data_IF_929196600833
#
_entry.id   IF_929196600833
#
_cell.length_a   1.000
_cell.length_b   1.000
_cell.length_c   1.000
_cell.angle_alpha   90.00
_cell.angle_beta   90.00
_cell.angle_gamma   90.00
#
_symmetry.space_group_name_H-M   'P 1'
#
loop_
_entity.id
_entity.type
_entity.pdbx_description
1 polymer ?
#
# COMPACT_ATOMS: atom_id res chain seq x y z
N UNK A 1 9.89 6.01 1.73
CA UNK A 1 9.99 6.39 3.06
C UNK A 1 11.21 6.69 3.39
N UNK A 2 12.35 6.17 3.53
CA UNK A 2 14.00 6.64 3.80
C UNK A 2 14.18 7.93 3.50
N UNK A 3 13.90 8.28 2.35
CA UNK A 3 14.22 9.82 1.54
C UNK A 3 13.34 10.36 2.08
N UNK A 4 12.20 10.65 1.86
CA UNK A 4 10.67 11.40 2.54
C UNK A 4 11.47 11.43 4.17
N UNK A 5 11.11 10.51 4.71
CA UNK A 5 11.93 10.93 6.18
C UNK A 5 13.41 12.14 6.64
N UNK A 6 14.06 12.24 5.63
CA UNK A 6 14.86 13.18 5.35
C UNK A 6 14.32 14.58 4.94
N UNK A 7 14.03 14.33 3.97
CA UNK A 7 13.48 15.23 3.23
C UNK A 7 12.06 15.99 3.20
N UNK A 8 11.33 15.84 4.07
CA UNK A 8 9.86 16.09 4.42
C UNK A 8 10.09 17.93 4.39
N UNK A 9 11.12 18.31 4.59
CA UNK A 9 11.06 19.79 5.20
C UNK A 9 10.44 20.42 3.68
N UNK A 10 11.30 19.81 2.65
CA UNK A 10 11.13 20.25 0.84
C UNK A 10 9.13 20.06 0.77
N UNK A 11 8.42 19.76 1.36
CA UNK A 11 7.11 19.91 0.99
C UNK A 11 6.73 20.40 2.36
N UNK A 12 7.38 21.01 3.25
CA UNK A 12 7.03 22.23 4.65
C UNK A 12 6.17 21.25 5.38
N UNK A 13 6.93 19.57 5.47
CA UNK A 13 6.58 18.85 6.50
C UNK A 13 7.55 18.28 7.87
N UNK A 14 7.39 18.23 8.68
CA UNK A 14 8.32 17.35 9.74
C UNK A 14 8.32 16.43 9.19
N UNK A 15 9.72 15.49 9.74
CA UNK A 15 9.90 14.25 9.18
C UNK A 15 8.71 13.48 10.44
N UNK A 16 7.82 13.39 11.02
CA UNK A 16 7.01 12.90 11.74
C UNK A 16 5.97 12.69 11.03
N UNK A 17 5.58 12.92 9.61
CA UNK A 17 4.42 12.63 8.84
C UNK A 17 3.70 11.21 8.79
N UNK A 18 2.68 11.45 8.87
CA UNK A 18 1.31 10.26 8.91
C UNK A 18 1.52 9.67 7.57
N UNK A 19 1.75 7.82 7.52
CA UNK A 19 1.32 7.44 6.27
C UNK A 19 -0.63 6.99 6.14
N UNK A 20 -0.61 7.13 5.46
CA UNK A 20 -2.08 6.77 5.05
C UNK A 20 -2.93 5.72 4.42
N UNK A 21 -2.88 4.41 5.54
CA UNK A 21 -3.75 3.02 4.60
C UNK A 21 -4.63 3.34 3.79
N UNK A 22 -5.45 2.26 3.15
CA UNK A 22 -6.70 2.10 2.56
C UNK A 22 -7.64 3.07 3.80
N UNK A 23 -7.72 2.61 4.19
CA UNK A 23 -8.97 2.57 5.83
C UNK A 23 -8.62 4.41 6.03
N UNK A 24 -7.58 4.93 6.24
CA UNK A 24 -7.51 6.30 6.60
C UNK A 24 -7.82 7.13 5.37
N UNK A 25 -7.28 6.62 3.93
CA UNK A 25 -7.54 7.08 2.42
C UNK A 25 -8.82 7.06 2.13
N UNK A 26 -9.53 6.15 2.54
CA UNK A 26 -10.99 5.99 2.37
C UNK A 26 -12.24 6.87 3.11
N UNK A 27 -11.65 7.24 4.88
CA UNK A 27 -12.05 8.25 5.62
C UNK A 27 -11.73 9.49 5.35
N UNK A 28 -10.47 9.89 4.67
CA UNK A 28 -10.66 11.03 4.53
C UNK A 28 -11.54 11.70 2.70
N UNK A 29 -11.35 10.64 1.80
CA UNK A 29 -12.12 10.75 0.59
C UNK A 29 -13.87 10.80 1.09
N UNK A 30 -13.95 10.11 1.93
CA UNK A 30 -15.49 10.25 2.46
C UNK A 30 -15.77 11.81 2.61
N UNK A 31 -15.00 12.50 3.18
CA UNK A 31 -15.02 13.88 3.67
C UNK A 31 -15.25 14.91 2.54
N UNK A 32 -13.90 14.21 1.65
CA UNK A 32 -13.88 14.86 1.10
C UNK A 32 -15.75 15.35 -0.23
N UNK A 33 -15.52 13.70 -0.43
CA UNK A 33 -17.22 13.68 -1.06
C UNK A 33 -18.25 14.57 -0.90
N UNK A 34 -18.40 14.08 0.83
CA UNK A 34 -19.47 15.03 1.20
C UNK A 34 -19.53 16.42 1.03
N UNK A 35 -18.59 16.92 1.47
CA UNK A 35 -17.94 18.58 1.11
C UNK A 35 -18.32 18.75 0.09
N UNK A 36 -17.91 18.62 -1.03
CA UNK A 36 -18.38 18.63 -2.13
C UNK A 36 -19.90 18.45 -2.57
N UNK A 37 -20.73 18.05 -2.17
CA UNK A 37 -22.03 17.77 -2.20
C UNK A 37 -22.13 16.41 -3.57
N UNK A 38 -21.16 15.54 -3.38
CA UNK A 38 -21.78 14.74 -4.62
C UNK A 38 -21.99 13.33 -3.96
N UNK A 39 -22.47 12.77 -4.61
CA UNK A 39 -23.00 11.05 -4.12
C UNK A 39 -21.96 10.17 -4.05
N UNK A 40 -21.40 9.63 -3.23
CA UNK A 40 -21.32 8.51 -2.69
C UNK A 40 -21.37 7.24 -3.74
N UNK A 41 -22.58 6.71 -4.25
CA UNK A 41 -22.91 6.25 -5.27
C UNK A 41 -22.45 6.06 -6.27
N UNK A 42 -22.27 6.80 -6.69
CA UNK A 42 -21.02 7.00 -8.26
C UNK A 42 -19.67 7.32 -7.56
N UNK A 43 -19.37 7.70 -6.58
CA UNK A 43 -18.09 8.03 -6.23
C UNK A 43 -17.67 7.41 -5.50
N UNK A 44 -17.52 6.29 -5.25
CA UNK A 44 -17.13 5.25 -4.01
C UNK A 44 -15.65 5.41 -3.54
N UNK A 45 -15.28 6.02 -2.30
CA UNK A 45 -14.31 6.44 -2.02
C UNK A 45 -13.40 5.44 -1.94
N UNK A 46 -13.74 3.93 -1.65
CA UNK A 46 -12.36 3.03 -1.90
C UNK A 46 -12.17 2.64 -3.50
N UNK A 47 -12.78 2.65 -4.45
CA UNK A 47 -12.79 2.36 -6.08
C UNK A 47 -11.48 4.01 -6.16
N UNK A 48 -12.21 5.11 -5.76
CA UNK A 48 -11.41 6.50 -6.37
C UNK A 48 -10.31 6.56 -5.69
N UNK A 49 -9.98 5.86 -3.89
CA UNK A 49 -8.66 5.76 -3.44
C UNK A 49 -7.91 4.99 -4.73
N UNK A 50 -7.69 4.05 -5.16
CA UNK A 50 -7.12 2.90 -6.10
C UNK A 50 -7.26 3.61 -7.48
N UNK A 51 -8.06 4.35 -8.08
CA UNK A 51 -8.27 5.13 -9.31
C UNK A 51 -7.55 6.01 -8.86
N UNK A 52 -7.26 7.27 -7.98
CA UNK A 52 -6.02 7.92 -7.46
C UNK A 52 -4.69 7.92 -7.55
N UNK A 53 -4.66 6.58 -6.88
CA UNK A 53 -3.22 5.70 -6.90
C UNK A 53 -2.85 5.55 -8.46
N UNK A 54 -4.03 5.23 -9.36
CA UNK A 54 -3.16 4.93 -10.73
C UNK A 54 -3.01 6.13 -11.29
N UNK A 55 -3.65 7.01 -10.92
CA UNK A 55 -3.21 8.50 -11.41
C UNK A 55 -1.72 8.96 -11.10
N UNK A 56 -1.60 8.75 -9.40
CA UNK A 56 0.15 8.95 -9.17
C UNK A 56 1.16 7.72 -9.70
N UNK A 57 0.65 6.37 -9.94
CA UNK A 57 1.57 5.77 -10.53
C UNK A 57 1.90 6.21 -12.32
N UNK A 58 0.89 6.77 -12.73
CA UNK A 58 1.28 7.45 -14.16
C UNK A 58 1.92 8.88 -14.13
N UNK A 59 2.09 9.35 -13.02
CA UNK A 59 2.41 11.14 -12.61
C UNK A 59 1.47 12.03 -12.85
N UNK A 60 0.26 11.69 -13.20
CA UNK A 60 -0.53 12.65 -13.69
C UNK A 60 -1.46 13.52 -12.35
N UNK A 61 -1.20 14.68 -12.16
CA UNK A 61 -1.63 15.38 -11.43
C UNK A 61 -3.07 15.99 -11.48
N UNK A 62 -4.18 16.20 -10.51
CA UNK A 62 -5.68 16.30 -10.68
C UNK A 62 -5.40 17.27 -12.34
N UNK A 63 -4.74 18.43 -12.17
CA UNK A 63 -4.80 19.73 -13.76
C UNK A 63 -4.51 18.37 -14.67
N UNK A 64 -3.28 17.63 -15.05
CA UNK A 64 -2.83 17.03 -16.28
C UNK A 64 -3.90 15.81 -16.40
N UNK A 65 -4.62 15.25 -15.71
CA UNK A 65 -5.55 13.84 -15.59
C UNK A 65 -6.68 14.86 -16.41
N UNK A 66 -7.27 15.92 -16.13
CA UNK A 66 -8.24 16.50 -16.80
C UNK A 66 -7.90 17.21 -18.26
N UNK A 67 -6.89 17.69 -18.61
CA UNK A 67 -6.17 17.47 -19.77
C UNK A 67 -6.32 16.30 -20.39
N UNK A 68 -5.61 15.46 -20.14
CA UNK A 68 -5.60 14.22 -20.97
C UNK A 68 -7.01 13.50 -21.34
N UNK A 69 -7.59 13.20 -19.77
CA UNK A 69 -8.88 12.67 -20.39
C UNK A 69 -9.92 13.20 -20.90
N UNK A 70 -9.65 14.21 -20.82
CA UNK A 70 -10.94 15.52 -21.73
C UNK A 70 -11.93 15.51 -20.77
N UNK A 71 -12.34 17.04 -20.71
CA UNK A 71 -13.28 17.92 -20.33
C UNK A 71 -14.86 17.22 -19.30
N UNK A 72 -14.84 15.62 -18.83
CA UNK A 72 -16.30 15.89 -19.41
C UNK A 72 -17.07 15.74 -17.51
N UNK A 73 -17.99 15.88 -17.20
CA UNK A 73 -18.68 15.81 -16.22
C UNK A 73 -18.12 15.30 -15.25
N UNK A 74 -17.28 13.75 -15.27
CA UNK A 74 -17.24 12.95 -14.92
C UNK A 74 -15.47 12.56 -13.90
N UNK A 75 -14.45 13.43 -15.48
CA UNK A 75 -13.50 13.62 -14.97
C UNK A 75 -12.69 15.04 -13.97
N UNK A 76 -13.89 15.75 -14.31
CA UNK A 76 -14.28 17.52 -13.91
C UNK A 76 -14.26 16.75 -12.29
N UNK A 77 -15.67 15.90 -11.65
CA UNK A 77 -16.05 15.45 -11.07
C UNK A 77 -14.24 15.10 -10.06
N UNK A 78 -13.66 14.20 -10.86
CA UNK A 78 -12.25 13.56 -9.84
C UNK A 78 -11.83 14.43 -10.11
N UNK A 79 -11.14 14.96 -10.88
CA UNK A 79 -9.78 15.82 -10.59
C UNK A 79 -10.47 17.32 -9.48
N UNK A 80 -11.64 17.42 -9.18
CA UNK A 80 -12.17 18.07 -8.07
C UNK A 80 -11.75 17.38 -6.42
N UNK A 81 -12.23 16.04 -6.38
CA UNK A 81 -12.23 15.22 -5.84
C UNK A 81 -10.97 15.07 -5.11
N UNK A 82 -9.98 15.08 -6.21
CA UNK A 82 -8.22 14.34 -6.04
C UNK A 82 -7.59 15.67 -5.78
N UNK A 83 -7.85 16.91 -6.57
CA UNK A 83 -7.48 18.51 -5.87
C UNK A 83 -7.59 18.37 -4.43
N UNK A 84 -8.94 17.96 -3.97
CA UNK A 84 -9.44 18.40 -1.98
C UNK A 84 -8.83 17.59 -1.28
N UNK A 85 -8.57 16.20 -2.07
CA UNK A 85 -8.05 15.07 -1.16
C UNK A 85 -6.35 15.65 -1.05
N UNK A 86 -5.67 15.58 -1.80
CA UNK A 86 -4.32 16.12 -1.76
C UNK A 86 -4.30 17.30 -1.06
N UNK A 87 -4.70 18.81 -0.90
CA UNK A 87 -5.33 19.86 -0.33
C UNK A 87 -5.06 19.00 1.40
N UNK A 88 -6.29 18.38 1.27
CA UNK A 88 -6.17 18.12 2.75
C UNK A 88 -5.58 17.41 3.50
N UNK A 89 -4.99 16.08 2.44
CA UNK A 89 -3.87 15.11 3.04
C UNK A 89 -2.29 16.15 3.50
N UNK A 90 -2.40 17.04 2.34
CA UNK A 90 -1.17 17.69 3.08
C UNK A 90 -1.24 18.34 3.93
N UNK A 91 -2.53 19.23 4.33
CA UNK A 91 -2.61 19.97 5.83
C UNK A 91 -2.41 19.33 7.09
N UNK A 92 -2.75 17.54 6.89
CA UNK A 92 -2.32 16.75 7.68
C UNK A 92 -1.04 16.32 7.86
N UNK A 93 -0.36 16.82 7.06
CA UNK A 93 1.14 15.72 6.78
C UNK A 93 1.11 14.88 6.74
N UNK A 94 0.36 14.23 5.86
CA UNK A 94 0.78 12.69 5.31
C UNK A 94 0.61 12.50 3.99
N UNK A 95 0.79 11.31 3.72
CA UNK A 95 1.55 10.75 2.38
C UNK A 95 0.53 9.60 2.21
N UNK A 96 0.02 9.33 1.34
CA UNK A 96 -0.48 7.68 0.98
C UNK A 96 0.88 6.90 -0.11
N UNK A 97 0.58 5.64 0.16
CA UNK A 97 1.41 4.69 -0.78
C UNK A 97 1.89 5.14 -1.94
N UNK A 98 0.88 5.99 -2.98
CA UNK A 98 1.21 6.60 -4.35
C UNK A 98 2.25 7.42 -3.75
N UNK A 99 1.98 8.64 -3.40
CA UNK A 99 3.04 9.87 -2.96
C UNK A 99 4.31 9.08 -2.35
N UNK A 100 4.77 8.16 -1.73
CA UNK A 100 6.30 7.64 -1.02
C UNK A 100 7.12 7.63 -2.12
N UNK A 101 6.68 7.18 -3.49
CA UNK A 101 7.50 7.23 -4.60
C UNK A 101 7.03 8.71 -5.21
N UNK A 102 6.31 9.36 -5.84
CA UNK A 102 5.98 10.59 -6.68
C UNK A 102 6.43 11.67 -6.05
N UNK A 103 6.19 12.14 -4.32
CA UNK A 103 6.58 12.90 -4.02
C UNK A 103 8.40 13.21 -4.00
N UNK A 104 9.06 11.52 -3.76
CA UNK A 104 10.54 11.41 -4.25
C UNK A 104 10.57 11.57 -5.83
N UNK A 105 10.25 11.40 -6.67
CA UNK A 105 10.47 11.44 -8.01
C UNK A 105 10.38 13.60 -8.14
N UNK A 106 9.62 14.21 -7.48
CA UNK A 106 8.96 15.43 -7.51
C UNK A 106 10.22 16.04 -6.83
N UNK A 107 11.12 15.63 -5.56
CA UNK A 107 11.80 16.20 -5.08
C UNK A 107 12.80 15.97 -5.77
N UNK A 108 13.50 14.67 -6.30
CA UNK A 108 14.35 15.16 -7.09
C UNK A 108 14.58 15.55 -8.61
N UNK A 109 13.37 15.99 -8.73
CA UNK A 109 13.16 16.54 -10.44
C UNK A 109 13.42 17.79 -10.14
N UNK A 110 13.13 18.59 -8.78
CA UNK A 110 13.21 19.97 -8.29
C UNK A 110 14.13 20.43 -7.41
N UNK A 111 15.18 19.57 -6.65
CA UNK A 111 16.41 19.61 -6.01
C UNK A 111 17.46 18.59 -6.37
N UNK A 112 18.24 19.67 -6.79
CA UNK A 112 19.42 19.15 -7.63
C UNK A 112 20.54 18.44 -6.44
N UNK A 113 20.35 19.31 -5.45
CA UNK A 113 21.31 18.78 -4.38
C UNK A 113 20.78 17.69 -3.58
N UNK A 114 19.21 17.01 -3.42
CA UNK A 114 18.85 15.93 -2.41
C UNK A 114 18.75 15.05 -3.87
N UNK A 115 19.15 15.19 -4.94
CA UNK A 115 19.33 14.25 -5.87
C UNK A 115 20.98 13.81 -6.01
N UNK A 116 21.21 14.61 -5.61
CA UNK A 116 22.93 14.54 -5.88
C UNK A 116 23.87 13.78 -4.55
N UNK A 117 23.24 14.32 -3.26
CA UNK A 117 23.60 13.42 -2.29
C UNK A 117 23.07 11.94 -2.35
N UNK A 118 22.03 11.42 -3.17
CA UNK A 118 21.70 10.74 -3.20
C UNK A 118 22.27 9.31 -4.21
N UNK A 119 22.88 10.13 -5.40
CA UNK A 119 23.40 9.23 -5.86
C UNK A 119 24.77 9.29 -5.83
N UNK A 120 25.34 10.56 -4.86
CA UNK A 120 26.82 10.14 -4.57
C UNK A 120 26.66 9.01 -3.09
N UNK A 121 25.86 8.82 -2.52
CA UNK A 121 25.50 7.55 -1.56
C UNK A 121 25.34 6.25 -2.28
N UNK A 122 24.57 6.13 -3.35
CA UNK A 122 24.04 5.35 -3.95
C UNK A 122 25.32 5.30 -5.39
N UNK A 123 25.96 4.75 -5.38
CA UNK A 123 26.87 4.52 -6.38
C UNK A 123 26.10 3.51 -7.44
N UNK A 124 25.47 2.75 -7.26
CA UNK A 124 25.27 1.55 -8.21
C UNK A 124 23.87 1.24 -7.46
N UNK A 125 22.81 1.15 -8.31
CA UNK A 125 21.52 1.10 -7.92
C UNK A 125 20.83 -0.85 -8.74
N UNK A 126 20.29 -1.45 -7.89
CA UNK A 126 20.41 -2.54 -8.30
C UNK A 126 18.30 -2.80 -8.22
N UNK A 127 17.85 -3.22 -9.35
CA UNK A 127 16.18 -3.32 -9.00
C UNK A 127 15.73 -4.57 -9.38
N UNK A 128 15.15 -4.96 -8.66
CA UNK A 128 14.94 -6.30 -8.59
C UNK A 128 13.14 -6.62 -9.78
N UNK A 129 12.69 -7.84 -9.66
CA UNK A 129 11.25 -7.62 -10.22
C UNK A 129 10.90 -6.22 -11.16
N UNK A 130 11.97 -6.17 -12.23
CA UNK A 130 12.04 -5.04 -13.08
C UNK A 130 10.67 -5.20 -13.91
N UNK A 131 10.15 -6.00 -14.28
CA UNK A 131 8.84 -6.49 -15.13
C UNK A 131 7.67 -5.78 -14.50
N UNK A 132 7.68 -5.87 -13.11
CA UNK A 132 6.49 -5.38 -12.67
C UNK A 132 6.22 -3.83 -11.86
N UNK A 133 7.30 -2.96 -12.57
CA UNK A 133 7.86 -1.47 -12.48
C UNK A 133 6.41 -0.82 -12.87
N UNK A 134 6.27 0.11 -13.04
CA UNK A 134 4.81 1.20 -12.92
C UNK A 134 5.72 2.62 -13.39
N UNK A 135 5.15 3.72 -14.42
CA UNK A 135 5.90 4.76 -14.62
C UNK A 135 6.28 5.63 -13.91
N UNK A 136 5.84 5.80 -12.46
CA UNK A 136 6.31 6.57 -11.42
C UNK A 136 7.80 5.91 -11.12
N UNK A 137 7.58 4.38 -10.47
CA UNK A 137 8.90 3.58 -10.20
C UNK A 137 10.52 3.45 -11.34
N UNK A 138 9.76 3.49 -12.40
CA UNK A 138 10.87 3.90 -13.58
C UNK A 138 11.31 4.90 -14.06
N UNK A 139 10.61 6.44 -13.82
CA UNK A 139 11.42 7.50 -13.30
C UNK A 139 12.16 8.23 -12.35
N UNK A 140 11.76 7.45 -11.28
CA UNK A 140 12.79 7.05 -9.86
C UNK A 140 14.26 6.38 -9.88
N UNK A 141 13.79 5.14 -10.85
CA UNK A 141 15.46 4.45 -11.08
C UNK A 141 16.01 5.13 -12.16
N UNK A 142 15.55 5.60 -13.28
CA UNK A 142 16.06 6.68 -14.37
C UNK A 142 17.06 7.84 -13.56
N UNK A 143 16.10 8.79 -12.37
CA UNK A 143 16.66 9.94 -11.75
C UNK A 143 17.48 9.08 -11.05
N UNK A 144 17.70 7.87 -10.11
CA UNK A 144 18.85 7.26 -9.39
C UNK A 144 19.94 6.80 -10.23
N UNK A 145 19.70 6.39 -11.47
CA UNK A 145 21.21 5.93 -12.22
C UNK A 145 21.80 6.87 -12.71
N UNK A 146 20.86 8.21 -13.28
CA UNK A 146 21.89 9.55 -13.53
C UNK A 146 22.94 9.35 -14.57
N UNK A 147 23.73 10.34 -14.72
CA UNK A 147 24.73 10.20 -15.59
C UNK A 147 25.62 9.16 -15.74
N UNK A 148 26.14 8.25 -14.55
CA UNK A 148 26.69 7.67 -14.31
C UNK A 148 26.74 5.71 -14.79
N UNK A 149 24.91 5.85 -14.62
CA UNK A 149 24.24 4.61 -15.52
C UNK A 149 24.56 3.16 -14.55
N UNK A 150 25.27 3.40 -13.43
CA UNK A 150 25.70 2.16 -12.67
C UNK A 150 24.01 1.31 -12.07
N UNK A 151 23.39 0.87 -13.36
CA UNK A 151 22.54 0.57 -12.99
C UNK A 151 22.12 -1.02 -13.39
N UNK A 152 22.11 -2.05 -12.39
CA UNK A 152 21.87 -3.48 -13.09
C UNK A 152 20.21 -3.63 -12.54
N UNK A 153 19.19 -4.21 -13.65
CA UNK A 153 17.73 -4.14 -13.47
C UNK A 153 17.81 -5.84 -13.67
N UNK A 154 17.37 -6.62 -12.85
CA UNK A 154 16.48 -8.05 -12.83
C UNK A 154 15.26 -8.48 -13.40
N UNK A 155 14.78 -8.89 -14.00
CA UNK A 155 13.10 -9.66 -14.22
C UNK A 155 12.99 -10.58 -15.39
N UNK A 156 11.52 -10.80 -15.06
CA UNK A 156 11.05 -12.22 -16.06
C UNK A 156 9.71 -11.33 -16.57
N UNK A 157 9.93 -10.79 -17.96
CA UNK A 157 8.81 -10.59 -18.84
C UNK A 157 7.33 -11.66 -19.02
N UNK A 158 7.75 -13.21 -18.52
CA UNK A 158 6.78 -13.70 -18.74
C UNK A 158 5.88 -13.90 -17.37
N UNK A 159 6.33 -13.24 -16.22
CA UNK A 159 6.02 -13.31 -14.68
C UNK A 159 5.85 -11.92 -13.90
N UNK A 160 5.27 -10.80 -15.55
CA UNK A 160 4.43 -9.36 -15.47
C UNK A 160 3.11 -9.79 -14.88
N UNK A 161 2.26 -9.76 -14.07
CA UNK A 161 1.58 -10.78 -13.33
C UNK A 161 0.28 -9.19 -12.41
N UNK A 162 1.00 -7.93 -12.36
CA UNK A 162 0.40 -6.87 -11.80
C UNK A 162 0.17 -5.48 -12.71
N UNK A 163 -0.08 -5.83 -14.12
CA UNK A 163 -0.51 -4.73 -14.99
C UNK A 163 -1.46 -3.92 -14.57
N UNK A 164 -2.73 -4.65 -13.77
CA UNK A 164 -4.13 -4.12 -13.02
C UNK A 164 -3.43 -3.03 -12.16
N UNK A 165 -2.56 -3.33 -11.76
CA UNK A 165 -1.55 -2.17 -10.48
C UNK A 165 -0.96 -1.14 -11.58
N UNK A 166 -0.47 -1.19 -12.58
CA UNK A 166 -0.06 -0.36 -13.50
C UNK A 166 1.13 -0.51 -14.13
N UNK A 167 1.76 -1.63 -13.49
CA UNK A 167 2.96 -2.20 -14.02
C UNK A 167 2.83 -2.39 -15.80
N UNK A 168 3.91 -1.65 -16.21
CA UNK A 168 4.48 -1.56 -17.99
C UNK A 168 5.57 -2.30 -17.91
N UNK A 169 5.12 -3.67 -18.64
CA UNK A 169 5.96 -4.56 -19.10
C UNK A 169 7.31 -4.13 -20.35
N UNK A 170 6.46 -2.77 -21.00
CA UNK A 170 7.32 -2.07 -22.03
C UNK A 170 8.76 -1.29 -21.33
N UNK A 171 8.64 -1.58 -19.36
CA UNK A 171 10.07 -0.72 -19.24
C UNK A 171 11.28 -1.88 -19.89
N UNK A 172 10.67 -3.20 -18.92
CA UNK A 172 11.52 -4.21 -19.54
C UNK A 172 11.93 -4.63 -20.52
N UNK A 173 10.67 -4.39 -21.73
CA UNK A 173 10.80 -4.71 -22.94
C UNK A 173 12.23 -3.88 -23.38
N UNK A 174 11.69 -2.46 -23.19
CA UNK A 174 12.09 -1.31 -24.14
C UNK A 174 14.17 -0.95 -23.24
N UNK A 175 14.57 -2.12 -21.78
CA UNK A 175 15.23 -1.20 -21.77
C UNK A 175 16.54 -1.05 -22.24
N UNK A 176 16.83 -2.16 -23.22
CA UNK A 176 17.87 -1.68 -24.44
C UNK A 176 17.65 -0.25 -25.35
N UNK A 177 16.63 -0.23 -25.34
CA UNK A 177 16.56 1.79 -25.92
C UNK A 177 16.87 2.15 -25.08
N UNK A 178 16.50 2.14 -23.85
CA UNK A 178 16.95 3.78 -23.09
C UNK A 178 18.34 3.67 -22.59
N UNK A 179 18.86 2.18 -22.48
CA UNK A 179 20.61 2.12 -22.08
C UNK A 179 21.42 1.20 -23.47
N UNK A 180 21.76 1.95 -24.37
CA UNK A 180 21.69 1.41 -25.29
C UNK A 180 23.05 0.76 -25.31
N UNK A 181 23.63 0.99 -24.26
CA UNK A 181 25.08 0.50 -23.59
C UNK A 181 25.26 -0.62 -22.73
N UNK A 182 23.80 -1.26 -22.49
CA UNK A 182 23.64 -2.18 -21.74
C UNK A 182 23.80 -3.60 -22.20
N UNK A 183 24.78 -4.41 -21.10
CA UNK A 183 24.78 -5.79 -20.96
C UNK A 183 23.56 -6.58 -20.74
N UNK A 184 23.08 -7.23 -21.80
CA UNK A 184 21.60 -8.42 -21.51
C UNK A 184 22.34 -9.51 -21.33
N UNK A 185 21.92 -10.24 -20.14
CA UNK A 185 22.24 -11.51 -19.58
C UNK A 185 21.30 -12.56 -19.62
N UNK A 186 20.87 -13.49 -20.20
CA UNK A 186 20.05 -14.39 -20.31
C UNK A 186 20.44 -15.60 -19.07
N UNK A 187 19.18 -16.07 -18.45
CA UNK A 187 19.25 -16.94 -16.85
C UNK A 187 18.86 -18.13 -17.76
N UNK A 188 18.82 -18.73 -18.52
CA UNK A 188 18.17 -19.91 -18.15
C UNK A 188 18.17 -21.12 -18.19
N UNK A 189 18.80 -21.62 -16.99
CA UNK A 189 19.36 -22.91 -16.61
C UNK A 189 18.19 -22.66 -14.97
N UNK A 190 17.51 -23.38 -15.30
CA UNK A 190 16.18 -23.18 -13.63
C UNK A 190 16.88 -24.35 -12.46
N UNK A 191 16.79 -24.09 -11.47
CA UNK A 191 17.86 -24.84 -10.41
C UNK A 191 16.62 -25.13 -9.57
N UNK A 192 15.23 -24.77 -9.95
CA UNK A 192 14.01 -24.93 -8.82
C UNK A 192 13.21 -26.11 -8.98
N UNK A 193 12.92 -26.82 -10.18
CA UNK A 193 11.83 -27.40 -11.00
C UNK A 193 12.37 -28.18 -11.54
N UNK A 194 11.88 -29.40 -11.60
CA UNK A 194 12.21 -30.67 -12.43
C UNK A 194 11.84 -30.70 -13.85
N UNK A 195 12.31 -31.51 -14.75
CA UNK A 195 12.42 -31.49 -16.13
C UNK A 195 10.86 -31.11 -17.01
N UNK A 196 9.60 -32.32 -16.03
CA UNK A 196 8.22 -32.39 -16.48
C UNK A 196 7.78 -31.17 -16.08
N UNK A 197 7.99 -30.36 -14.86
CA UNK A 197 7.40 -29.12 -14.52
C UNK A 197 7.61 -28.01 -15.10
N UNK A 198 9.06 -28.00 -15.83
CA UNK A 198 9.74 -26.73 -16.84
C UNK A 198 9.09 -27.43 -18.07
N UNK A 199 9.13 -28.44 -18.48
CA UNK A 199 7.94 -28.80 -20.05
C UNK A 199 6.64 -28.06 -20.07
N UNK A 200 6.21 -28.55 -19.07
CA UNK A 200 4.60 -28.03 -19.03
C UNK A 200 4.55 -26.00 -18.95
N UNK A 201 5.48 -25.44 -18.10
CA UNK A 201 5.56 -24.31 -18.16
C UNK A 201 5.98 -23.55 -19.53
N UNK A 202 6.86 -24.23 -20.18
CA UNK A 202 7.34 -23.84 -21.51
C UNK A 202 6.49 -23.53 -22.42
N UNK A 203 5.67 -24.99 -22.56
CA UNK A 203 4.53 -25.63 -23.37
C UNK A 203 3.29 -24.16 -23.42
N UNK A 204 3.12 -23.84 -21.81
CA UNK A 204 2.19 -23.05 -22.12
C UNK A 204 2.22 -21.89 -22.15
N UNK A 205 3.79 -21.49 -21.82
CA UNK A 205 3.85 -19.81 -22.07
C UNK A 205 4.39 -19.66 -23.78
N UNK A 206 4.57 -20.18 -24.61
CA UNK A 206 4.99 -20.25 -25.74
C UNK A 206 3.78 -19.93 -26.40
N UNK A 207 2.74 -20.33 -26.15
CA UNK A 207 1.34 -19.56 -26.85
C UNK A 207 1.11 -17.76 -26.70
N UNK A 208 2.19 -17.04 -25.91
CA UNK A 208 2.01 -15.88 -25.69
C UNK A 208 2.78 -15.24 -27.09
N UNK A 209 2.39 -13.86 -27.64
CA UNK A 209 3.41 -13.66 -28.55
C UNK A 209 4.32 -12.63 -28.30
N UNK A 210 3.87 -11.46 -27.28
CA UNK A 210 4.29 -10.84 -27.05
C UNK A 210 5.92 -10.72 -25.75
N UNK A 211 6.44 -11.23 -26.22
CA UNK A 211 8.30 -12.04 -25.04
C UNK A 211 9.49 -11.75 -25.44
N UNK A 212 10.26 -11.60 -24.58
CA UNK A 212 11.60 -11.96 -25.54
C UNK A 212 11.99 -13.40 -25.29
N UNK A 213 12.58 -13.79 -26.64
CA UNK A 213 12.72 -14.85 -27.06
C UNK A 213 13.73 -15.76 -25.83
N UNK A 214 13.73 -16.83 -24.80
CA UNK A 214 14.10 -17.80 -24.13
C UNK A 214 14.00 -18.65 -24.02
N UNK A 215 14.68 -19.57 -23.61
CA UNK A 215 14.56 -20.82 -23.12
C UNK A 215 14.82 -21.62 -21.69
N UNK A 216 13.77 -21.79 -21.35
CA UNK A 216 14.15 -22.37 -20.08
C UNK A 216 14.62 -23.91 -20.05
N UNK A 217 16.00 -24.29 -19.79
CA UNK A 217 16.38 -25.86 -19.58
C UNK A 217 16.25 -26.20 -18.32
N UNK A 218 16.28 -27.25 -17.13
CA UNK A 218 17.30 -27.64 -16.19
C UNK A 218 17.92 -28.92 -16.00
N UNK A 219 18.99 -29.10 -15.33
CA UNK A 219 19.16 -30.12 -15.24
C UNK A 219 18.80 -30.94 -13.82
N UNK A 220 17.85 -30.64 -13.78
CA UNK A 220 16.99 -31.48 -12.70
C UNK A 220 16.70 -32.95 -13.62
N UNK A 221 16.77 -33.66 -12.32
CA UNK A 221 15.96 -34.73 -12.94
C UNK A 221 14.25 -34.53 -13.61
N UNK A 222 13.57 -35.84 -14.39
CA UNK A 222 12.53 -35.71 -14.64
C UNK A 222 11.28 -35.33 -13.98
N UNK A 223 11.37 -36.02 -12.41
CA UNK A 223 10.42 -35.33 -11.47
C UNK A 223 9.24 -36.55 -12.11
N UNK A 224 7.87 -36.64 -11.20
CA UNK A 224 6.82 -37.50 -11.35
C UNK A 224 6.19 -36.43 -12.73
N UNK A 225 5.38 -36.78 -13.14
CA UNK A 225 4.22 -36.47 -14.08
C UNK A 225 3.40 -34.91 -13.93
N UNK A 226 3.12 -33.92 -14.53
CA UNK A 226 1.96 -33.38 -13.76
C UNK A 226 0.64 -34.02 -14.03
N UNK A 227 -0.03 -33.69 -12.56
CA UNK A 227 -1.03 -34.39 -13.12
C UNK A 227 -2.62 -33.54 -13.32
N UNK A 228 -3.67 -33.65 -13.91
CA UNK A 228 -4.41 -32.76 -13.76
C UNK A 228 -5.45 -33.74 -13.07
N UNK A 229 -6.70 -33.37 -12.55
CA UNK A 229 -8.07 -33.83 -11.78
C UNK A 229 -9.14 -33.07 -12.18
N UNK A 230 -9.98 -33.59 -12.56
CA UNK A 230 -11.55 -32.93 -13.04
C UNK A 230 -12.07 -33.54 -11.81
N UNK A 231 -13.16 -32.48 -11.06
CA UNK A 231 -14.12 -32.61 -10.12
C UNK A 231 -15.36 -32.25 -10.35
N UNK A 232 -16.50 -32.66 -10.10
CA UNK A 232 -17.82 -31.99 -10.42
C UNK A 232 -17.89 -30.91 -9.95
N UNK A 233 -17.20 -30.24 -8.51
CA UNK A 233 -17.70 -29.17 -7.77
C UNK A 233 -16.59 -28.78 -7.11
N UNK A 234 -16.71 -27.85 -6.01
CA UNK A 234 -15.41 -27.57 -5.38
C UNK A 234 -14.76 -28.16 -4.16
N UNK A 235 -16.40 -28.32 -3.50
CA UNK A 235 -16.48 -29.57 -2.14
C UNK A 235 -15.26 -30.75 -2.31
N UNK A 236 -15.72 -31.54 -3.61
CA UNK A 236 -14.86 -33.05 -4.40
C UNK A 236 -13.61 -32.12 -4.55
N UNK A 237 -13.33 -31.34 -4.86
CA UNK A 237 -12.06 -30.64 -5.16
C UNK A 237 -11.15 -30.47 -4.23
N UNK A 238 -11.52 -30.03 -2.94
CA UNK A 238 -11.22 -30.03 -1.61
C UNK A 238 -10.69 -31.10 -1.37
N UNK A 239 -11.93 -32.16 -1.03
CA UNK A 239 -11.48 -33.31 -0.75
C UNK A 239 -10.44 -34.08 -1.17
N UNK A 240 -10.06 -33.87 -2.64
CA UNK A 240 -9.44 -34.57 -3.18
C UNK A 240 -8.05 -34.17 -3.33
N UNK A 241 -8.24 -32.68 -3.32
CA UNK A 241 -6.96 -32.05 -2.96
C UNK A 241 -6.26 -32.97 -1.50
N UNK A 242 -6.90 -32.61 -0.37
CA UNK A 242 -6.91 -32.95 1.08
C UNK A 242 -6.25 -34.67 0.88
N UNK A 243 -7.03 -35.38 0.31
CA UNK A 243 -6.28 -36.58 0.18
C UNK A 243 -5.05 -36.94 -0.41
N UNK A 244 -4.49 -35.96 -0.83
CA UNK A 244 -2.97 -36.42 -1.66
C UNK A 244 -2.44 -35.56 -0.82
N UNK A 245 -2.66 -34.85 0.12
CA UNK A 245 -1.62 -34.06 1.25
C UNK A 245 -1.62 -35.19 2.42
N UNK A 246 -2.81 -35.54 2.94
CA UNK A 246 -2.52 -36.80 3.83
C UNK A 246 -1.75 -38.17 3.02
N UNK A 247 -1.71 -38.29 1.62
CA UNK A 247 -0.96 -39.37 0.97
C UNK A 247 0.62 -38.94 0.72
N UNK A 248 1.19 -37.25 0.41
CA UNK A 248 2.08 -36.86 0.88
C UNK A 248 2.63 -37.06 2.11
N UNK A 249 1.96 -36.42 2.45
CA UNK A 249 2.30 -36.14 4.18
C UNK A 249 2.71 -38.19 4.58
N UNK A 250 1.91 -39.03 4.49
CA UNK A 250 2.14 -40.71 4.84
C UNK A 250 3.37 -41.03 3.98
N UNK A 251 3.87 -40.23 3.14
CA UNK A 251 5.06 -40.32 2.25
C UNK A 251 6.56 -39.66 2.73
N UNK A 252 6.26 -39.08 4.33
CA UNK A 252 7.37 -38.45 4.58
C UNK A 252 7.74 -36.62 4.08
N UNK A 253 6.23 -36.04 3.52
CA UNK A 253 6.65 -34.20 3.22
C UNK A 253 5.59 -33.91 4.25
N UNK A 254 6.54 -32.81 4.84
CA UNK A 254 6.20 -32.37 5.96
C UNK A 254 4.98 -31.04 5.06
N UNK A 255 4.08 -30.85 5.86
CA UNK A 255 2.95 -29.77 5.37
C UNK A 255 3.09 -28.37 5.02
N UNK A 256 4.35 -27.96 5.35
CA UNK A 256 4.93 -26.57 5.43
C UNK A 256 5.10 -26.96 3.94
N UNK A 257 5.75 -27.78 3.21
CA UNK A 257 6.33 -28.08 1.98
C UNK A 257 4.96 -28.04 0.67
N UNK A 258 3.77 -28.00 1.17
CA UNK A 258 3.09 -27.77 0.49
C UNK A 258 2.11 -26.44 0.15
N UNK A 259 2.12 -26.36 -0.92
CA UNK A 259 1.22 -25.21 -1.40
C UNK A 259 0.16 -25.55 -2.47
N UNK A 260 -0.78 -24.49 -1.78
CA UNK A 260 -2.18 -24.54 -2.96
C UNK A 260 -2.36 -23.27 -3.10
N UNK A 261 -2.49 -22.97 -4.70
CA UNK A 261 -2.37 -21.64 -5.33
C UNK A 261 -3.90 -21.64 -5.80
N UNK A 262 -4.19 -20.28 -6.01
CA UNK A 262 -6.12 -20.25 -6.54
C UNK A 262 -6.13 -18.87 -6.72
N UNK A 263 -6.74 -18.52 -8.07
CA UNK A 263 -7.12 -17.34 -8.67
C UNK A 263 -7.26 -15.91 -7.71
N UNK A 264 -8.24 -16.46 -7.02
CA UNK A 264 -9.11 -15.55 -6.23
C UNK A 264 -9.36 -15.93 -5.00
N UNK A 265 -9.34 -15.25 -3.90
CA UNK A 265 -9.54 -15.36 -2.64
C UNK A 265 -10.56 -16.01 -1.97
N UNK A 266 -11.98 -16.33 -2.64
CA UNK A 266 -12.84 -16.06 -2.57
C UNK A 266 -12.92 -18.22 -2.30
N UNK A 267 -11.56 -18.37 -3.55
CA UNK A 267 -11.66 -20.12 -3.57
C UNK A 267 -11.02 -20.81 -2.23
N UNK A 268 -10.22 -19.61 -1.38
CA UNK A 268 -9.79 -20.28 -0.12
C UNK A 268 -10.06 -21.22 0.90
N UNK A 269 -12.13 -20.70 1.06
CA UNK A 269 -12.49 -21.21 1.65
C UNK A 269 -13.57 -22.93 1.59
N UNK A 270 -13.41 -23.26 0.77
CA UNK A 270 -13.63 -24.85 0.46
C UNK A 270 -12.32 -25.32 1.09
N UNK A 271 -10.88 -25.48 0.66
CA UNK A 271 -10.25 -25.63 1.12
C UNK A 271 -9.89 -25.25 2.90
N UNK A 272 -10.39 -24.42 2.88
CA UNK A 272 -9.63 -23.91 4.49
C UNK A 272 -11.23 -24.71 5.64
N UNK A 273 -12.40 -24.87 5.28
CA UNK A 273 -12.98 -25.77 5.70
C UNK A 273 -12.89 -26.98 5.84
N UNK A 274 -12.25 -27.68 4.52
CA UNK A 274 -11.80 -28.62 4.30
C UNK A 274 -10.56 -29.31 5.21
N UNK A 275 -9.47 -28.50 5.36
CA UNK A 275 -8.34 -28.57 6.15
C UNK A 275 -8.98 -28.37 7.58
N UNK A 276 -9.68 -27.91 7.90
CA UNK A 276 -10.45 -27.38 9.88
C UNK A 276 -10.70 -28.90 9.88
N UNK A 277 -11.76 -29.81 9.58
CA UNK A 277 -12.57 -30.53 9.66
C UNK A 277 -11.45 -31.81 9.37
N UNK A 278 -10.41 -31.77 9.49
CA UNK A 278 -9.85 -33.19 9.27
C UNK A 278 -8.27 -32.66 10.09
N UNK A 279 -8.10 -31.43 10.40
CA UNK A 279 -6.98 -31.19 11.47
C UNK A 279 -5.84 -30.57 11.06
N UNK A 280 -5.68 -30.62 9.79
CA UNK A 280 -4.28 -30.26 9.20
C UNK A 280 -4.20 -28.76 9.29
N UNK A 281 -2.84 -28.77 10.06
CA UNK A 281 -2.40 -26.94 10.17
C UNK A 281 -2.44 -26.68 8.67
N UNK A 282 -2.59 -25.38 8.56
CA UNK A 282 -2.56 -24.36 7.65
C UNK A 282 -2.34 -23.01 7.61
N UNK A 283 -1.68 -21.92 6.51
CA UNK A 283 -1.69 -20.53 6.65
C UNK A 283 -2.32 -19.71 5.21
N UNK A 284 -3.14 -18.80 5.62
CA UNK A 284 -3.10 -18.35 4.55
C UNK A 284 -2.65 -17.17 4.78
N UNK A 285 -1.92 -16.98 3.01
CA UNK A 285 -1.64 -15.84 2.84
C UNK A 285 -2.18 -14.78 2.50
N UNK A 286 -2.21 -13.88 2.34
CA UNK A 286 -3.06 -12.32 1.98
C UNK A 286 -4.55 -12.66 2.53
N UNK A 287 -4.87 -13.07 3.71
CA UNK A 287 -6.10 -13.23 4.53
C UNK A 287 -5.97 -12.16 5.62
N UNK A 288 -6.74 -12.11 6.60
CA UNK A 288 -6.99 -11.05 7.76
C UNK A 288 -5.60 -10.65 8.32
N UNK A 289 -5.14 -9.72 7.88
CA UNK A 289 -3.46 -9.30 8.50
C UNK A 289 -3.61 -8.44 10.12
N UNK A 290 -2.78 -8.90 11.01
CA UNK A 290 -2.57 -8.72 12.34
C UNK A 290 -2.97 -7.04 12.57
N UNK A 291 -2.54 -6.28 11.26
CA UNK A 291 -2.42 -4.86 11.13
C UNK A 291 -4.03 -4.42 10.37
N UNK A 292 -4.97 -4.55 10.01
CA UNK A 292 -6.61 -4.89 9.57
C UNK A 292 -7.11 -4.74 10.24
N UNK A 293 -7.01 -5.21 12.04
CA UNK A 293 -7.89 -5.81 13.08
C UNK A 293 -8.19 -4.33 13.36
N UNK A 294 -9.35 -4.07 14.16
CA UNK A 294 -9.44 -3.10 14.60
C UNK A 294 -9.22 -1.97 15.54
N UNK A 295 -8.72 -2.83 16.80
CA UNK A 295 -7.97 -2.56 17.61
C UNK A 295 -6.50 -2.10 17.53
N UNK A 296 -5.90 -2.83 16.24
CA UNK A 296 -4.93 -2.47 15.98
C UNK A 296 -4.65 -0.79 15.32
N UNK A 297 -5.34 -1.04 14.63
CA UNK A 297 -5.83 0.24 13.99
C UNK A 297 -5.81 1.22 14.58
N UNK A 298 -6.95 1.39 15.84
CA UNK A 298 -7.06 2.27 16.85
C UNK A 298 -5.99 2.71 17.83
N UNK A 299 -5.02 1.59 17.90
CA UNK A 299 -3.98 1.82 18.46
C UNK A 299 -2.85 2.63 17.43
N UNK A 300 -2.73 2.19 16.43
CA UNK A 300 -1.62 3.04 15.68
C UNK A 300 -2.66 4.59 15.29
N UNK A 301 -3.31 4.41 15.63
CA UNK A 301 -4.36 5.94 14.97
C UNK A 301 -3.77 7.04 16.66
N UNK A 302 -3.83 6.16 17.60
CA UNK A 302 -3.04 6.94 18.57
C UNK A 302 -1.78 7.14 18.68
N UNK A 303 -1.10 6.81 17.81
CA UNK A 303 0.55 6.72 18.14
C UNK A 303 0.47 7.38 16.76
N UNK A 304 -0.07 7.83 15.53
CA UNK A 304 -0.21 8.72 14.85
C UNK A 304 -0.23 10.14 15.09
N UNK A 305 -1.40 10.16 15.64
CA UNK A 305 -1.61 11.52 16.56
C UNK A 305 -0.32 11.66 17.33
N UNK A 306 0.10 10.89 18.27
CA UNK A 306 1.35 11.19 19.18
C UNK A 306 2.75 11.73 18.28
N UNK A 307 2.76 11.22 17.47
CA UNK A 307 3.83 11.22 15.93
C UNK A 307 3.68 13.05 15.22
N UNK A 308 2.02 12.84 14.55
CA UNK A 308 1.71 13.94 14.01
C UNK A 308 0.37 14.41 14.96
N UNK A 309 0.47 15.99 15.44
CA UNK A 309 -0.82 16.37 16.17
C UNK A 309 -1.23 16.95 15.10
N UNK A 310 -1.24 16.96 14.09
CA UNK A 310 -2.24 17.76 12.88
C UNK A 310 -2.42 16.38 12.24
N UNK A 311 -2.60 15.21 11.87
CA UNK A 311 -3.84 14.47 11.65
C UNK A 311 -4.66 14.12 12.06
N UNK A 312 -5.99 14.77 11.70
CA UNK A 312 -6.68 15.01 12.04
C UNK A 312 -8.01 13.52 11.26
N UNK A 313 -7.37 12.60 10.73
CA UNK A 313 -8.05 11.48 10.43
C UNK A 313 -7.77 10.70 10.89
N UNK A 314 -6.79 10.28 11.70
CA UNK A 314 -6.22 9.16 13.01
C UNK A 314 -6.96 9.69 14.03
N UNK A 315 -7.02 11.00 14.49
CA UNK A 315 -7.82 11.53 15.74
C UNK A 315 -9.09 11.37 15.40
N UNK A 316 -9.65 11.22 14.41
CA UNK A 316 -11.27 11.34 13.96
C UNK A 316 -11.90 9.87 14.52
N UNK A 317 -11.08 9.55 13.99
CA UNK A 317 -11.47 7.67 14.19
C UNK A 317 -11.15 6.96 15.79
N UNK A 318 -10.54 8.03 16.44
CA UNK A 318 -10.20 7.49 17.99
C UNK A 318 -10.96 8.44 18.85
N UNK A 319 -11.35 9.21 18.18
CA UNK A 319 -12.13 10.68 19.21
C UNK A 319 -12.93 10.03 20.27
N UNK A 320 -13.64 9.13 20.03
CA UNK A 320 -14.76 8.40 20.59
C UNK A 320 -14.47 7.10 20.51
N UNK A 321 -13.43 6.31 20.83
CA UNK A 321 -12.89 4.98 21.17
C UNK A 321 -11.63 5.08 22.44
N UNK A 322 -11.79 4.95 23.65
CA UNK A 322 -13.73 4.51 24.39
C UNK A 322 -14.54 5.63 23.99
N UNK A 323 -15.79 5.27 24.02
CA UNK A 323 -16.78 6.53 23.90
C UNK A 323 -16.81 7.72 24.93
N UNK A 324 -16.50 8.96 24.65
CA UNK A 324 -16.81 10.15 25.27
C UNK A 324 -17.51 11.14 25.00
N UNK A 325 -18.83 10.62 24.00
CA UNK A 325 -20.13 11.20 24.11
C UNK A 325 -19.48 12.12 22.98
N UNK A 326 -18.86 12.29 22.22
CA UNK A 326 -18.38 12.74 20.85
C UNK A 326 -19.30 11.92 19.65
N UNK A 327 -20.56 11.85 19.11
CA UNK A 327 -21.35 11.57 18.28
C UNK A 327 -21.07 12.65 17.00
N UNK A 328 -21.30 12.34 15.47
CA UNK A 328 -20.73 12.63 14.30
C UNK A 328 -21.39 14.06 14.31
N UNK A 329 -22.51 14.42 14.92
CA UNK A 329 -23.15 16.15 15.20
C UNK A 329 -21.97 16.86 16.06
N UNK A 330 -21.20 16.06 16.85
CA UNK A 330 -19.90 16.77 17.89
C UNK A 330 -18.73 16.99 17.36
N UNK A 331 -18.48 15.86 15.93
CA UNK A 331 -17.80 15.59 15.35
C UNK A 331 -17.68 16.84 14.38
N UNK A 332 -18.60 16.77 13.76
CA UNK A 332 -18.80 18.25 12.85
C UNK A 332 -18.82 20.01 13.37
N UNK A 333 -19.36 19.93 13.99
CA UNK A 333 -19.34 20.93 15.07
C UNK A 333 -17.59 21.26 15.47
N UNK A 334 -17.00 20.22 15.88
CA UNK A 334 -15.20 20.37 16.17
C UNK A 334 -14.50 20.70 14.74
N UNK A 335 -15.03 20.15 13.67
CA UNK A 335 -14.35 20.02 12.27
C UNK A 335 -14.50 21.79 11.88
N UNK A 336 -15.74 22.53 12.18
CA UNK A 336 -16.35 23.54 11.64
C UNK A 336 -15.42 24.57 12.43
N UNK A 337 -15.59 24.56 13.85
CA UNK A 337 -14.90 25.44 14.59
C UNK A 337 -13.38 25.19 14.57
N UNK A 338 -12.37 24.11 14.04
CA UNK A 338 -11.11 24.09 13.63
C UNK A 338 -11.16 24.89 12.56
N UNK A 339 -11.79 24.78 11.21
CA UNK A 339 -12.03 25.45 10.06
C UNK A 339 -11.79 27.49 10.22
N UNK A 340 -13.00 27.68 11.11
CA UNK A 340 -13.10 29.09 11.60
C UNK A 340 -12.18 29.67 11.82
N UNK A 341 -11.17 28.86 13.20
CA UNK A 341 -10.39 29.58 13.77
C UNK A 341 -8.80 29.24 13.20
N UNK A 342 -8.73 28.23 12.32
CA UNK A 342 -7.48 28.01 11.57
C UNK A 342 -6.99 27.23 12.42
N UNK A 343 -7.05 26.10 13.22
CA UNK A 343 -6.21 25.13 13.92
C UNK A 343 -6.73 24.13 14.12
N UNK A 344 -5.93 23.07 14.72
CA UNK A 344 -5.45 21.73 13.91
C UNK A 344 -6.81 21.04 14.76
N UNK A 345 -7.45 19.97 15.10
CA UNK A 345 -8.78 19.47 15.37
C UNK A 345 -8.14 18.89 16.73
N UNK A 346 -6.90 18.64 17.12
CA UNK A 346 -6.15 18.16 18.59
C UNK A 346 -6.37 19.51 18.93
N UNK A 347 -5.93 20.73 18.74
CA UNK A 347 -6.24 21.83 19.64
C UNK A 347 -7.88 22.13 20.42
N UNK A 348 -8.56 22.44 19.12
CA UNK A 348 -9.70 22.21 19.10
C UNK A 348 -10.43 21.76 20.53
N UNK A 349 -10.09 20.47 20.33
CA UNK A 349 -10.07 19.62 21.57
C UNK A 349 -9.84 20.36 23.13
N UNK A 350 -8.73 21.43 23.11
CA UNK A 350 -8.21 21.89 24.02
C UNK A 350 -9.11 23.49 24.37
N UNK A 351 -9.67 23.92 23.85
CA UNK A 351 -10.35 25.24 23.71
C UNK A 351 -11.71 25.07 24.60
N UNK A 352 -11.76 26.37 25.51
CA UNK A 352 -12.66 26.29 25.92
C UNK A 352 -14.46 27.03 25.40
N UNK A 353 -14.46 27.53 24.18
CA UNK A 353 -15.10 27.93 23.22
C UNK A 353 -15.93 27.13 22.63
N UNK A 354 -15.45 25.77 22.70
CA UNK A 354 -16.01 25.21 21.81
C UNK A 354 -17.31 24.30 21.95
N UNK A 355 -18.23 24.75 21.15
CA UNK A 355 -19.55 24.16 20.97
C UNK A 355 -20.24 22.99 21.07
N UNK A 356 -20.04 22.40 22.35
CA UNK A 356 -19.81 20.92 22.20
C UNK A 356 -20.57 20.88 23.84
N UNK A 357 -21.17 19.55 24.16
CA UNK A 357 -22.34 20.13 25.13
C UNK A 357 -20.73 19.74 26.61
N UNK A 358 -21.66 19.93 27.76
CA UNK A 358 -20.57 20.35 28.56
C UNK A 358 -19.81 19.09 28.85
N UNK A 359 -20.51 17.86 29.33
CA UNK A 359 -19.68 16.69 29.17
C UNK A 359 -18.91 15.74 27.98
N UNK A 360 -19.45 16.29 26.65
CA UNK A 360 -18.24 15.77 25.57
C UNK A 360 -17.14 16.89 25.67
N UNK A 361 -17.23 18.09 25.99
CA UNK A 361 -16.41 19.14 26.26
C UNK A 361 -14.93 18.74 27.27
N UNK A 362 -15.53 18.28 28.55
CA UNK A 362 -14.72 17.91 29.89
C UNK A 362 -14.03 16.67 28.63
N UNK A 363 -14.24 15.69 28.19
CA UNK A 363 -13.83 14.26 28.04
C UNK A 363 -12.88 14.36 26.61
N UNK A 364 -13.09 15.62 25.35
CA UNK A 364 -12.14 16.10 24.48
C UNK A 364 -11.49 16.82 25.54
N UNK A 365 -11.28 17.69 26.33
CA UNK A 365 -10.08 18.02 27.24
C UNK A 365 -9.52 16.85 27.93
N UNK A 366 -10.22 16.34 28.69
CA UNK A 366 -9.24 14.79 29.21
C UNK A 366 -8.08 14.22 27.63
N UNK A 367 -8.59 14.07 26.32
CA UNK A 367 -8.25 14.06 25.49
C UNK A 367 -6.94 14.57 25.23
N UNK A 368 -7.29 15.74 24.78
CA UNK A 368 -6.13 16.67 24.57
C UNK A 368 -5.10 16.39 25.51
N UNK A 369 -5.42 16.92 26.95
CA UNK A 369 -3.81 16.55 27.86
C UNK A 369 -3.22 15.48 27.55
N UNK A 370 -4.13 14.14 27.33
CA UNK A 370 -3.36 12.59 27.35
C UNK A 370 -2.21 12.78 26.13
N UNK A 371 -2.69 13.16 24.88
CA UNK A 371 -2.47 13.51 24.17
C UNK A 371 -0.61 14.87 24.40
N UNK A 372 -1.06 15.88 24.64
CA UNK A 372 0.03 16.86 25.57
C UNK A 372 1.17 15.76 26.13
N UNK A 373 0.83 14.94 26.91
CA UNK A 373 1.93 14.35 27.86
C UNK A 373 2.59 13.25 27.08
N UNK A 374 1.78 12.75 26.14
CA UNK A 374 2.23 11.50 25.02
C UNK A 374 3.45 12.14 23.99
N UNK A 375 3.09 13.21 23.83
CA UNK A 375 4.08 13.80 22.75
C UNK A 375 5.06 14.44 23.87
N UNK A 376 5.08 15.11 24.70
CA UNK A 376 6.25 15.33 25.67
C UNK A 376 6.88 14.27 26.04
N UNK A 377 6.07 13.31 26.07
CA UNK A 377 6.86 11.88 26.71
C UNK A 377 8.04 11.20 25.10
N UNK A 378 6.91 11.65 24.15
CA UNK A 378 7.92 11.08 23.22
C UNK A 378 8.74 11.95 22.41
N UNK A 379 8.92 13.28 22.98
CA UNK A 379 10.48 14.18 22.47
C UNK A 379 11.30 13.86 23.22
N UNK A 380 10.88 13.34 24.54
CA UNK A 380 12.13 12.89 25.33
C UNK A 380 12.94 11.70 25.56
N UNK A 381 12.13 10.82 23.96
CA UNK A 381 12.60 9.71 23.62
C UNK A 381 12.26 8.73 24.11
N UNK A 382 11.09 8.40 24.44
CA UNK A 382 10.31 7.25 24.99
C UNK A 382 9.98 6.36 23.33
N UNK A 383 10.46 5.21 23.83
CA UNK A 383 9.97 4.43 22.22
C UNK A 383 8.40 4.40 22.30
N UNK A 384 7.96 4.49 20.79
CA UNK A 384 6.50 3.76 19.97
C UNK A 384 6.02 2.79 21.20
N UNK A 385 6.72 1.37 21.41
CA UNK A 385 6.45 0.60 22.77
C UNK A 385 5.83 0.99 23.96
N UNK A 386 6.75 1.87 24.67
CA UNK A 386 6.78 2.32 26.03
C UNK A 386 5.30 3.60 26.10
N UNK A 387 5.22 4.55 24.85
CA UNK A 387 3.65 5.59 24.24
C UNK A 387 2.46 3.92 24.52
N UNK A 388 2.53 3.54 23.81
CA UNK A 388 1.22 2.55 23.47
C UNK A 388 1.19 1.70 25.09
N UNK A 389 1.96 1.41 25.76
CA UNK A 389 2.04 0.99 27.16
C UNK A 389 1.13 1.95 27.79
N UNK A 390 1.92 2.76 27.83
CA UNK A 390 1.21 4.30 29.07
C UNK A 390 0.24 4.10 28.69
N UNK A 391 -0.42 4.33 27.15
CA UNK A 391 -1.80 4.47 26.59
C UNK A 391 -2.74 3.41 27.07
N UNK A 392 -2.07 2.10 26.95
CA UNK A 392 -3.08 1.14 27.44
C UNK A 392 -3.51 0.74 28.95
N UNK A 393 -2.34 1.62 29.69
CA UNK A 393 -2.64 1.97 31.15
C UNK A 393 -3.44 3.00 31.48
N UNK A 394 -3.86 3.86 30.78
CA UNK A 394 -4.47 5.11 31.07
C UNK A 394 -5.93 4.88 30.18
N UNK A 395 -6.05 3.79 29.65
CA UNK A 395 -7.39 3.67 28.98
C UNK A 395 -8.59 3.23 29.77
#
# INVERSE_FOLDING_TARGET
MYILRREASFFGFDNGFTIYDTTLQESLLKQVIKDLSLDPKFYKPSTLGNYISGLKDKMLSPESYLEKEGRNDFSKAVSAIYKEYEKRKDANYAFDFGDLIWKTVQLFQKSSDAISKYRHKWEYVMVDEYQDTNKVQYELVLLLAGEKRNLCVVGDDDQSIYSWRGADIGNILNFEKDFPESVVIKLEENYRSTSNIILAASNVISNNTQRKEKEIFTNNPEGAPVVLNEFENESEEAHGVITRIRSAYSGGTEYKNIAIFYRTNSQSRYFEEALRNVGIPYKIFGGFRFFDRAEIKDLIAYLNVVSNPLDSVSLLRIINYPPRGIGDSGVEKIREFSLEKGISILEVLGQEDIPLKKAAKSKGKELYNLFCDLIEKSEKGLSPSEIALELLNRS
#
